data_IF_893551058857
#
_entry.id   IF_893551058857
#
_cell.length_a   1.000
_cell.length_b   1.000
_cell.length_c   1.000
_cell.angle_alpha   90.00
_cell.angle_beta   90.00
_cell.angle_gamma   90.00
#
_symmetry.space_group_name_H-M   'P 1'
#
loop_
_entity.id
_entity.type
_entity.pdbx_description
1 polymer ?
#
# COMPACT_ATOMS: atom_id res chain seq x y z
N UNK A 1 -112.88 -9.06 62.99
CA UNK A 1 -114.03 -8.59 63.32
C UNK A 1 -113.40 -7.30 63.34
N UNK A 2 -113.59 -6.54 62.32
CA UNK A 2 -114.84 -5.39 61.23
C UNK A 2 -115.62 -4.36 62.90
N UNK A 3 -115.73 -3.44 62.17
CA UNK A 3 -116.59 -2.31 62.92
C UNK A 3 -115.72 -1.36 63.84
N UNK A 4 -116.34 -0.06 63.71
CA UNK A 4 -117.27 0.49 63.46
C UNK A 4 -116.88 2.39 63.97
N UNK A 5 -117.60 3.30 63.34
CA UNK A 5 -117.65 4.88 63.35
C UNK A 5 -117.71 5.48 64.54
N UNK A 6 -117.21 6.40 65.21
CA UNK A 6 -117.91 8.07 65.51
C UNK A 6 -117.63 9.33 65.55
N UNK A 7 -118.07 9.94 65.00
CA UNK A 7 -117.28 11.30 64.48
C UNK A 7 -117.56 11.90 66.16
N UNK A 8 -116.93 12.93 66.22
CA UNK A 8 -117.13 14.58 67.07
C UNK A 8 -115.88 15.38 67.26
N UNK A 9 -116.35 16.48 66.78
CA UNK A 9 -115.17 17.73 66.76
C UNK A 9 -114.81 18.75 67.80
N UNK A 10 -113.58 19.23 68.12
CA UNK A 10 -113.32 20.14 68.31
C UNK A 10 -112.04 20.12 68.37
N UNK A 11 -111.23 21.77 67.55
CA UNK A 11 -109.96 22.06 67.32
C UNK A 11 -109.12 22.34 68.99
N UNK A 12 -108.04 21.92 69.05
CA UNK A 12 -106.88 22.17 69.74
C UNK A 12 -106.08 23.36 69.10
N UNK A 13 -105.78 24.68 69.07
CA UNK A 13 -104.82 25.25 68.86
C UNK A 13 -103.68 25.45 69.41
N UNK A 14 -102.74 25.79 68.94
CA UNK A 14 -101.01 25.29 69.50
C UNK A 14 -101.20 26.64 70.36
N UNK A 15 -100.47 26.87 71.40
CA UNK A 15 -100.46 27.76 72.51
C UNK A 15 -99.59 28.78 72.02
N UNK A 16 -99.94 29.91 71.92
CA UNK A 16 -99.40 31.26 71.19
C UNK A 16 -98.20 31.21 72.45
N UNK A 17 -96.85 31.36 71.87
CA UNK A 17 -95.59 31.51 72.79
C UNK A 17 -95.49 33.43 72.87
N UNK A 18 -95.76 33.51 73.72
CA UNK A 18 -95.21 35.11 74.14
C UNK A 18 -94.08 35.78 74.59
N UNK A 19 -92.80 36.20 73.90
CA UNK A 19 -91.83 36.43 74.21
C UNK A 19 -92.21 38.34 74.90
N UNK A 20 -91.86 38.10 76.32
CA UNK A 20 -91.10 39.74 76.40
C UNK A 20 -90.35 39.91 76.88
N UNK A 21 -89.73 41.03 75.87
CA UNK A 21 -88.66 41.57 76.06
C UNK A 21 -88.77 43.13 76.74
N UNK A 22 -88.40 43.15 77.98
CA UNK A 22 -88.15 44.03 78.57
C UNK A 22 -86.72 44.68 78.62
N UNK A 23 -86.97 46.21 78.36
CA UNK A 23 -85.42 47.18 78.34
C UNK A 23 -86.34 48.06 78.98
N UNK A 24 -86.32 48.65 80.28
CA UNK A 24 -86.45 49.67 80.60
C UNK A 24 -87.53 49.85 81.17
N UNK A 25 -88.14 51.13 80.60
CA UNK A 25 -89.59 51.98 80.72
C UNK A 25 -90.78 51.27 79.24
N UNK A 26 -89.99 51.00 78.47
CA UNK A 26 -90.66 50.41 77.30
C UNK A 26 -90.94 48.77 77.43
N UNK A 27 -92.30 48.46 77.44
CA UNK A 27 -92.63 46.74 77.34
C UNK A 27 -93.10 47.00 75.60
N UNK A 28 -92.62 46.55 74.54
CA UNK A 28 -92.89 45.62 73.53
C UNK A 28 -93.49 44.42 73.28
N UNK A 29 -94.10 43.83 73.05
CA UNK A 29 -94.51 42.24 72.71
C UNK A 29 -94.53 42.36 71.46
N UNK A 30 -94.06 40.82 70.88
CA UNK A 30 -93.98 40.35 69.71
C UNK A 30 -94.69 39.25 69.79
N UNK A 31 -95.51 38.83 69.02
CA UNK A 31 -96.23 37.89 69.07
C UNK A 31 -95.45 36.60 67.99
N UNK A 32 -95.07 35.65 68.31
CA UNK A 32 -94.23 34.61 67.13
C UNK A 32 -95.08 33.90 67.04
N UNK A 33 -96.01 33.91 65.47
CA UNK A 33 -96.69 32.72 64.92
C UNK A 33 -96.15 31.17 64.78
N UNK A 34 -96.31 30.41 64.23
CA UNK A 34 -95.74 29.18 64.39
C UNK A 34 -94.85 29.02 62.81
N UNK A 35 -95.55 29.84 61.46
CA UNK A 35 -95.07 29.68 60.23
C UNK A 35 -93.73 30.87 60.73
N UNK A 36 -93.60 31.70 61.37
CA UNK A 36 -92.29 32.98 61.76
C UNK A 36 -91.11 31.45 61.97
N UNK A 37 -91.32 30.79 63.04
CA UNK A 37 -90.42 30.18 63.44
C UNK A 37 -90.23 28.70 62.62
N UNK A 38 -91.14 28.53 61.80
CA UNK A 38 -90.72 27.43 60.43
C UNK A 38 -89.97 28.28 59.47
N UNK A 39 -89.90 29.36 58.95
CA UNK A 39 -89.13 30.35 58.57
C UNK A 39 -88.12 30.51 58.98
N UNK A 40 -87.94 31.00 60.21
CA UNK A 40 -86.62 30.83 60.81
C UNK A 40 -85.45 29.29 61.12
N UNK A 41 -86.06 28.69 61.30
CA UNK A 41 -85.36 27.24 60.70
C UNK A 41 -85.06 26.53 59.79
N UNK A 42 -85.52 27.38 58.90
CA UNK A 42 -85.87 26.78 56.91
C UNK A 42 -83.96 27.61 57.13
N UNK A 43 -84.14 29.01 57.59
CA UNK A 43 -82.91 29.84 56.98
C UNK A 43 -81.76 29.54 57.52
N UNK A 44 -82.00 29.14 59.00
CA UNK A 44 -80.61 28.50 59.86
C UNK A 44 -80.26 27.41 58.97
N UNK A 45 -81.40 26.17 58.70
CA UNK A 45 -81.35 25.27 57.73
C UNK A 45 -80.50 25.57 56.22
N UNK A 46 -80.85 26.66 55.46
CA UNK A 46 -79.83 26.83 54.54
C UNK A 46 -78.90 27.51 54.78
N UNK A 47 -78.79 27.70 55.78
CA UNK A 47 -76.86 28.62 56.14
C UNK A 47 -76.10 27.66 56.63
N UNK A 48 -76.33 26.80 57.38
CA UNK A 48 -75.76 25.31 57.99
C UNK A 48 -75.68 24.54 57.03
N UNK A 49 -76.22 24.31 55.73
CA UNK A 49 -76.20 23.63 54.79
C UNK A 49 -74.87 24.44 54.00
N UNK A 50 -75.38 25.60 53.77
CA UNK A 50 -74.29 26.57 52.70
C UNK A 50 -72.83 26.59 53.63
N UNK A 51 -73.11 26.68 55.07
CA UNK A 51 -71.75 26.87 55.26
C UNK A 51 -70.79 25.01 55.86
N UNK A 52 -71.48 24.45 55.72
CA UNK A 52 -70.83 22.58 55.46
C UNK A 52 -70.41 22.84 53.80
N UNK A 53 -71.22 22.89 53.42
CA UNK A 53 -70.85 23.30 51.82
C UNK A 53 -69.86 23.72 51.71
N UNK A 54 -69.40 25.36 52.09
CA UNK A 54 -68.43 25.62 51.96
C UNK A 54 -67.28 25.38 52.97
N UNK A 55 -67.06 24.68 53.70
CA UNK A 55 -66.26 23.50 54.76
C UNK A 55 -65.79 22.31 53.84
N UNK A 56 -66.33 22.15 53.65
CA UNK A 56 -66.28 20.97 52.44
C UNK A 56 -65.45 20.95 51.07
N UNK A 57 -66.16 22.31 50.57
CA UNK A 57 -65.36 22.76 49.47
C UNK A 57 -63.96 22.95 49.70
N UNK A 58 -63.59 23.99 50.60
CA UNK A 58 -62.42 24.28 50.78
C UNK A 58 -61.67 23.45 51.43
N UNK A 59 -62.00 22.10 52.34
CA UNK A 59 -61.06 20.87 52.59
C UNK A 59 -60.99 20.13 50.97
N UNK A 60 -62.20 20.37 50.66
CA UNK A 60 -61.42 19.04 48.84
C UNK A 60 -60.71 20.07 47.93
N UNK A 61 -60.67 21.46 47.97
CA UNK A 61 -60.00 22.33 46.90
C UNK A 61 -58.29 22.20 47.67
N UNK A 62 -58.17 22.37 48.87
CA UNK A 62 -56.86 21.60 49.02
C UNK A 62 -56.16 20.86 48.70
N UNK A 63 -57.13 19.63 48.93
CA UNK A 63 -56.59 18.17 48.47
C UNK A 63 -56.65 18.09 47.35
N UNK A 64 -57.22 18.92 46.30
CA UNK A 64 -57.22 18.44 44.75
C UNK A 64 -56.17 19.55 44.19
N UNK A 65 -55.97 20.81 44.59
CA UNK A 65 -54.63 21.49 44.40
C UNK A 65 -53.32 20.63 44.77
N UNK A 66 -53.48 20.17 46.24
CA UNK A 66 -52.11 19.43 46.01
C UNK A 66 -51.55 18.48 45.40
N UNK A 67 -52.73 17.16 44.89
CA UNK A 67 -52.86 16.27 44.30
C UNK A 67 -52.63 16.64 42.65
N UNK A 68 -52.92 18.04 42.31
CA UNK A 68 -52.72 18.28 40.66
C UNK A 68 -50.90 19.09 41.15
N UNK A 69 -50.67 19.72 42.14
CA UNK A 69 -49.42 20.46 42.40
C UNK A 69 -48.40 18.73 41.95
N UNK A 70 -48.42 18.07 43.15
CA UNK A 70 -47.86 17.14 43.15
C UNK A 70 -47.60 16.09 41.59
N UNK A 71 -48.71 15.94 41.08
CA UNK A 71 -48.74 15.22 39.95
C UNK A 71 -47.77 16.13 38.72
N UNK A 72 -47.52 17.15 38.85
CA UNK A 72 -47.10 18.31 38.03
C UNK A 72 -45.48 18.29 38.61
N UNK A 73 -45.07 18.37 39.75
CA UNK A 73 -43.97 18.03 39.77
C UNK A 73 -43.53 17.27 40.08
N UNK A 74 -43.99 15.52 39.95
CA UNK A 74 -43.66 14.71 39.53
C UNK A 74 -43.25 14.17 38.19
N UNK A 75 -44.36 14.85 37.39
CA UNK A 75 -43.56 15.25 35.54
C UNK A 75 -43.22 15.69 35.19
N UNK A 76 -42.43 16.71 36.29
CA UNK A 76 -41.54 17.64 35.90
C UNK A 76 -40.13 17.13 36.59
N UNK A 77 -39.92 16.42 37.38
CA UNK A 77 -38.75 15.56 37.62
C UNK A 77 -38.92 14.50 36.63
N UNK A 78 -39.55 13.64 36.01
CA UNK A 78 -39.53 13.04 35.24
C UNK A 78 -38.95 13.69 34.00
N UNK A 79 -39.53 14.01 33.31
CA UNK A 79 -38.37 15.40 32.78
C UNK A 79 -37.56 15.36 32.97
N UNK A 80 -37.09 16.26 33.65
CA UNK A 80 -35.62 16.63 34.21
C UNK A 80 -34.77 15.52 34.05
N UNK A 81 -35.63 14.05 34.52
CA UNK A 81 -34.40 12.81 34.57
C UNK A 81 -34.34 12.82 33.41
N UNK A 82 -35.58 12.61 32.43
CA UNK A 82 -35.29 12.28 30.56
C UNK A 82 -34.09 13.12 30.05
N UNK A 83 -34.35 14.20 30.62
CA UNK A 83 -33.30 15.26 30.01
C UNK A 83 -31.90 15.11 30.18
N UNK A 84 -31.94 14.76 31.48
CA UNK A 84 -30.22 14.35 32.09
C UNK A 84 -29.88 13.29 31.56
N UNK A 85 -30.74 11.87 31.29
CA UNK A 85 -30.45 11.18 31.30
C UNK A 85 -30.08 10.89 29.05
N UNK A 86 -30.87 11.91 28.52
CA UNK A 86 -30.33 12.35 27.13
C UNK A 86 -29.72 12.88 26.81
N UNK A 87 -28.82 13.65 27.93
CA UNK A 87 -27.51 14.93 27.41
C UNK A 87 -26.49 14.00 28.15
N UNK A 88 -26.26 13.45 29.02
CA UNK A 88 -25.96 12.40 29.27
C UNK A 88 -25.38 11.18 28.25
N UNK A 89 -26.18 10.71 27.42
CA UNK A 89 -26.28 9.98 26.23
C UNK A 89 -25.27 10.74 25.06
N UNK A 90 -25.67 12.22 25.08
CA UNK A 90 -25.16 12.67 23.95
C UNK A 90 -23.92 13.12 24.50
N UNK A 91 -23.21 13.25 25.57
CA UNK A 91 -22.16 13.48 26.32
C UNK A 91 -21.23 12.51 25.71
N UNK A 92 -21.89 11.18 25.96
CA UNK A 92 -21.13 10.04 26.11
C UNK A 92 -20.94 9.27 24.41
N UNK A 93 -21.96 9.58 23.29
CA UNK A 93 -21.84 9.88 22.21
C UNK A 93 -20.49 10.55 21.30
N UNK A 94 -21.16 11.82 21.96
CA UNK A 94 -20.05 12.79 21.63
C UNK A 94 -18.47 12.76 21.75
N UNK A 95 -17.89 12.31 23.25
CA UNK A 95 -17.03 11.65 23.35
C UNK A 95 -16.58 10.63 22.81
N UNK A 96 -17.07 9.45 22.33
CA UNK A 96 -16.49 8.42 21.66
C UNK A 96 -16.05 8.13 20.28
N UNK A 97 -17.27 9.49 19.74
CA UNK A 97 -16.67 10.21 18.21
C UNK A 97 -15.65 10.99 18.40
N UNK A 98 -15.30 11.59 19.11
CA UNK A 98 -14.38 12.58 19.11
C UNK A 98 -13.00 11.81 19.70
N UNK A 99 -12.82 10.83 20.59
CA UNK A 99 -11.84 9.91 20.38
C UNK A 99 -11.73 8.80 19.36
N UNK A 100 -12.55 8.47 18.32
CA UNK A 100 -12.69 7.46 17.19
C UNK A 100 -12.03 8.64 16.50
N UNK A 101 -12.52 9.84 16.12
CA UNK A 101 -11.43 10.74 15.27
C UNK A 101 -10.51 11.53 15.73
N UNK A 102 -9.95 11.42 16.47
CA UNK A 102 -8.33 11.38 16.52
C UNK A 102 -8.06 10.25 16.95
N UNK A 103 -8.00 8.70 17.04
CA UNK A 103 -7.34 7.81 16.23
C UNK A 103 -7.58 7.36 15.25
N UNK A 104 -8.72 7.87 14.05
CA UNK A 104 -8.21 7.79 12.78
C UNK A 104 -7.29 8.49 11.94
N UNK A 105 -7.48 10.22 12.85
CA UNK A 105 -6.40 10.93 11.92
C UNK A 105 -4.82 10.65 12.42
N UNK A 106 -4.81 10.34 13.79
CA UNK A 106 -3.36 9.64 13.71
C UNK A 106 -2.45 8.27 13.32
N UNK A 107 -3.72 7.35 13.20
CA UNK A 107 -3.48 6.40 11.61
C UNK A 107 -3.82 6.81 10.37
N UNK A 108 -4.13 7.90 9.62
CA UNK A 108 -4.46 8.59 8.63
C UNK A 108 -2.58 9.17 8.39
N UNK A 109 -2.31 9.60 9.67
CA UNK A 109 -0.85 10.57 9.57
C UNK A 109 0.20 9.63 9.42
N UNK A 110 0.08 8.72 10.05
CA UNK A 110 1.13 7.39 9.80
C UNK A 110 1.17 6.49 8.86
N UNK A 111 -0.02 6.73 8.04
CA UNK A 111 -0.11 5.97 6.52
C UNK A 111 0.58 6.89 5.75
N UNK A 112 0.14 8.35 5.68
CA UNK A 112 0.86 9.44 4.70
C UNK A 112 1.92 9.66 4.49
N UNK A 113 2.57 9.50 6.45
CA UNK A 113 4.28 8.85 6.44
C UNK A 113 4.59 7.92 5.72
N UNK A 114 4.17 6.67 5.93
CA UNK A 114 4.50 5.71 5.67
C UNK A 114 4.42 5.64 3.55
N UNK A 115 3.32 6.21 2.99
CA UNK A 115 3.39 6.59 1.78
C UNK A 115 4.38 7.44 1.14
N UNK A 116 5.07 8.87 1.66
CA UNK A 116 5.79 9.44 1.64
C UNK A 116 7.70 8.61 1.64
N UNK A 117 7.28 7.33 2.38
CA UNK A 117 8.67 6.80 2.73
C UNK A 117 9.07 6.21 1.47
N UNK A 118 7.58 5.24 1.25
CA UNK A 118 7.70 4.08 0.48
C UNK A 118 7.99 5.12 -1.58
N UNK A 119 7.26 6.41 -1.56
CA UNK A 119 7.41 6.95 -2.49
C UNK A 119 8.74 7.18 -2.87
N UNK A 120 9.52 8.02 -1.71
CA UNK A 120 10.93 8.20 -1.82
C UNK A 120 11.57 7.43 -2.00
N UNK A 121 11.01 6.03 -1.74
CA UNK A 121 12.26 5.03 -2.13
C UNK A 121 12.06 4.04 -3.24
N UNK A 122 10.37 4.00 -3.56
CA UNK A 122 10.55 4.15 -5.29
C UNK A 122 11.11 5.00 -6.48
N UNK A 123 11.40 6.86 -6.07
CA UNK A 123 11.80 7.12 -7.03
C UNK A 123 13.74 6.57 -6.74
N UNK A 124 14.04 6.18 -5.82
CA UNK A 124 15.66 6.00 -6.04
C UNK A 124 15.82 4.58 -6.47
N UNK A 125 14.73 3.49 -6.52
CA UNK A 125 14.76 2.30 -7.01
C UNK A 125 14.51 2.47 -8.36
N UNK A 126 13.69 3.31 -8.82
CA UNK A 126 13.39 3.26 -10.41
C UNK A 126 14.62 3.86 -11.35
N UNK A 127 15.71 4.69 -11.15
CA UNK A 127 17.29 4.79 -11.12
C UNK A 127 17.80 4.21 -11.65
N UNK A 128 17.90 3.07 -10.40
CA UNK A 128 18.61 1.68 -10.59
C UNK A 128 18.10 0.60 -11.06
N UNK A 129 16.91 0.31 -11.22
CA UNK A 129 16.35 -0.55 -11.90
C UNK A 129 16.79 -0.33 -13.68
N UNK A 130 16.32 1.50 -13.88
CA UNK A 130 16.86 1.46 -15.39
C UNK A 130 18.72 1.37 -15.69
N UNK A 131 18.95 1.45 -14.79
CA UNK A 131 20.41 0.94 -14.93
C UNK A 131 20.78 -0.72 -14.92
N UNK A 132 20.05 -1.52 -13.84
CA UNK A 132 20.03 -2.67 -14.36
C UNK A 132 19.58 -3.27 -15.58
N UNK A 133 18.40 -2.64 -15.73
CA UNK A 133 18.02 -2.86 -17.41
C UNK A 133 19.48 -2.62 -18.53
N UNK A 134 19.77 -1.48 -18.21
CA UNK A 134 20.64 -1.00 -19.32
C UNK A 134 22.15 -1.60 -19.29
N UNK A 135 21.99 -2.76 -18.34
CA UNK A 135 23.16 -3.14 -17.56
C UNK A 135 22.54 -4.61 -18.37
N UNK A 136 21.67 -4.95 -19.26
CA UNK A 136 21.09 -6.02 -19.59
C UNK A 136 20.65 -7.33 -18.62
N UNK A 137 20.02 -7.19 -17.55
CA UNK A 137 19.70 -7.88 -16.50
C UNK A 137 17.90 -7.91 -16.67
N UNK A 138 17.67 -8.32 -17.95
CA UNK A 138 16.17 -7.66 -18.14
C UNK A 138 15.63 -9.18 -17.47
N UNK A 139 14.30 -9.20 -16.94
CA UNK A 139 13.27 -10.42 -16.53
C UNK A 139 13.73 -11.59 -17.35
N UNK A 140 14.23 -12.80 -16.58
CA UNK A 140 14.60 -14.07 -17.20
C UNK A 140 12.58 -14.58 -17.47
N UNK A 141 11.57 -13.90 -16.56
CA UNK A 141 10.20 -14.39 -16.29
C UNK A 141 9.32 -13.38 -17.35
N UNK A 142 8.40 -13.88 -18.44
CA UNK A 142 7.26 -12.76 -18.94
C UNK A 142 6.34 -12.80 -18.04
N UNK A 143 6.64 -12.52 -16.20
CA UNK A 143 5.38 -12.37 -15.76
C UNK A 143 5.81 -11.11 -15.94
N UNK A 144 5.01 -9.98 -16.77
CA UNK A 144 4.28 -8.69 -17.06
C UNK A 144 4.30 -7.85 -15.30
N UNK A 145 5.00 -6.91 -14.88
CA UNK A 145 4.47 -6.61 -13.28
C UNK A 145 3.22 -6.31 -13.81
N UNK A 146 2.28 -6.38 -13.00
CA UNK A 146 0.73 -6.02 -12.97
C UNK A 146 1.02 -4.51 -12.77
N UNK A 147 0.36 -3.85 -13.85
CA UNK A 147 0.66 -2.05 -14.00
C UNK A 147 1.02 -1.47 -12.59
N UNK A 148 1.83 -1.37 -12.36
CA UNK A 148 1.95 -0.13 -11.16
C UNK A 148 0.94 0.43 -10.84
N UNK A 149 -0.30 0.08 -10.09
CA UNK A 149 -1.58 0.65 -9.82
C UNK A 149 -1.08 2.05 -9.48
N UNK A 150 -1.46 3.39 -9.89
CA UNK A 150 -1.12 4.44 -9.70
C UNK A 150 -1.18 4.59 -8.26
N UNK A 151 -0.50 4.77 -7.43
CA UNK A 151 -0.61 5.29 -5.89
C UNK A 151 -1.89 6.04 -5.86
N UNK A 152 -2.31 6.51 -6.82
CA UNK A 152 -3.50 7.25 -6.76
C UNK A 152 -4.62 6.34 -7.14
N UNK A 153 -4.58 5.19 -7.36
CA UNK A 153 -6.09 3.67 -7.52
C UNK A 153 -6.91 3.51 -6.12
N UNK A 154 -6.00 4.56 -4.94
CA UNK A 154 -6.91 3.88 -3.94
C UNK A 154 -7.88 5.34 -3.06
N UNK A 155 -8.23 6.40 -3.99
CA UNK A 155 -9.36 6.97 -4.10
C UNK A 155 -10.23 5.95 -3.60
N UNK A 156 -11.40 6.22 -2.41
CA UNK A 156 -12.24 5.29 -2.07
C UNK A 156 -13.39 4.52 -3.05
N UNK A 157 -13.59 4.28 -3.62
CA UNK A 157 -14.72 3.81 -5.07
C UNK A 157 -15.99 4.22 -4.15
N UNK A 158 -15.95 5.08 -3.60
CA UNK A 158 -17.45 6.20 -3.25
C UNK A 158 -18.38 5.71 -4.18
N UNK A 159 -18.77 5.07 -5.02
CA UNK A 159 -19.79 4.67 -5.58
C UNK A 159 -20.69 4.21 -4.87
N UNK A 160 -21.62 5.15 -4.54
CA UNK A 160 -23.49 5.20 -4.78
C UNK A 160 -23.61 4.60 -2.96
N UNK A 161 -23.12 4.29 -1.89
CA UNK A 161 -23.51 4.43 -0.77
C UNK A 161 -23.32 5.30 0.07
N UNK A 162 -23.31 6.94 -0.34
CA UNK A 162 -23.93 8.01 0.58
C UNK A 162 -24.87 7.17 1.39
N UNK A 163 -24.85 6.63 2.83
CA UNK A 163 -25.95 6.37 3.53
C UNK A 163 -26.64 7.82 3.75
N UNK A 164 -27.68 8.01 3.72
CA UNK A 164 -28.61 9.32 3.59
C UNK A 164 -28.75 9.09 5.11
N UNK A 165 -28.19 10.58 5.52
CA UNK A 165 -28.90 11.11 7.01
C UNK A 165 -30.26 11.25 6.97
N UNK A 166 -31.28 11.06 5.54
CA UNK A 166 -32.16 11.14 5.77
C UNK A 166 -33.08 9.47 6.17
N UNK A 167 -32.32 8.42 6.33
CA UNK A 167 -33.02 7.28 6.58
C UNK A 167 -32.77 6.79 7.90
N UNK A 168 -31.70 7.66 8.69
CA UNK A 168 -31.81 7.98 10.49
C UNK A 168 -32.80 8.58 10.56
N UNK A 169 -33.46 9.70 9.96
CA UNK A 169 -34.72 10.53 10.96
C UNK A 169 -35.93 9.75 10.20
N UNK A 170 -35.96 8.85 9.30
CA UNK A 170 -37.02 8.43 8.79
C UNK A 170 -37.25 6.46 10.22
N UNK A 171 -36.04 6.36 10.15
CA UNK A 171 -36.04 5.22 11.28
C UNK A 171 -36.53 5.98 12.68
N UNK A 172 -36.04 6.94 13.67
CA UNK A 172 -36.25 7.37 14.34
C UNK A 172 -37.81 8.12 14.31
N UNK A 173 -38.41 8.64 13.37
CA UNK A 173 -40.05 8.70 12.74
C UNK A 173 -40.61 7.91 13.52
N UNK A 174 -40.30 6.42 12.75
CA UNK A 174 -41.58 5.42 12.90
C UNK A 174 -41.03 5.16 14.51
N UNK A 175 -40.32 5.17 15.49
CA UNK A 175 -40.06 4.54 16.28
C UNK A 175 -40.78 5.79 17.34
N UNK A 176 -40.85 7.24 16.82
CA UNK A 176 -41.31 7.83 17.76
C UNK A 176 -42.74 8.10 17.25
N UNK A 177 -43.12 7.60 16.00
CA UNK A 177 -44.75 7.55 15.88
C UNK A 177 -45.74 5.92 16.40
N UNK A 178 -44.92 5.23 17.00
CA UNK A 178 -46.07 4.42 17.66
C UNK A 178 -46.52 4.50 18.76
N UNK A 179 -47.26 5.49 18.81
CA UNK A 179 -48.23 6.20 19.95
C UNK A 179 -49.74 4.70 19.40
N UNK A 180 -49.40 3.40 20.28
CA UNK A 180 -50.61 3.14 19.84
C UNK A 180 -50.89 1.80 21.50
N UNK A 181 -51.86 1.39 21.89
CA UNK A 181 -51.95 1.17 23.38
C UNK A 181 -51.51 -0.30 23.65
N UNK A 182 -50.69 -0.61 24.56
CA UNK A 182 -50.22 -1.45 24.89
C UNK A 182 -51.49 -2.91 24.91
N UNK A 183 -51.22 -3.87 24.25
CA UNK A 183 -52.31 -5.40 24.55
C UNK A 183 -51.47 -6.67 24.03
N UNK A 184 -50.45 -6.56 24.33
CA UNK A 184 -49.94 -7.62 24.28
C UNK A 184 -48.76 -8.41 25.27
N UNK A 185 -49.11 -9.23 25.69
CA UNK A 185 -48.13 -10.15 26.86
C UNK A 185 -47.25 -10.25 26.36
N UNK A 186 -45.95 -10.50 27.25
CA UNK A 186 -44.23 -10.46 27.13
C UNK A 186 -43.89 -12.04 26.81
N UNK A 187 -44.18 -11.95 25.43
CA UNK A 187 -43.45 -13.42 24.66
C UNK A 187 -41.31 -13.24 25.04
N UNK A 188 -40.73 -13.79 26.00
CA UNK A 188 -39.41 -13.55 26.07
C UNK A 188 -38.81 -14.71 25.12
N UNK A 189 -39.13 -14.38 24.05
CA UNK A 189 -38.28 -15.19 23.04
C UNK A 189 -38.06 -14.33 21.69
N UNK A 190 -36.98 -13.95 21.64
CA UNK A 190 -36.05 -13.23 20.82
C UNK A 190 -34.81 -12.15 20.83
N UNK A 191 -34.15 -12.06 21.81
CA UNK A 191 -33.19 -11.13 22.05
C UNK A 191 -32.30 -11.94 20.77
N UNK A 192 -32.54 -11.80 19.42
CA UNK A 192 -32.00 -12.39 18.25
C UNK A 192 -30.64 -10.96 18.82
N UNK A 193 -29.27 -11.55 18.62
CA UNK A 193 -28.40 -10.57 18.15
C UNK A 193 -28.34 -10.03 17.40
N UNK A 194 -28.95 -8.81 16.70
CA UNK A 194 -28.64 -7.88 15.55
C UNK A 194 -27.44 -7.36 15.90
N UNK A 195 -26.41 -7.59 14.45
CA UNK A 195 -25.84 -7.06 14.54
C UNK A 195 -25.41 -5.43 14.74
N UNK A 196 -24.62 -5.15 15.50
CA UNK A 196 -24.16 -3.91 15.84
C UNK A 196 -24.50 -3.06 14.96
N UNK A 197 -25.08 -2.11 14.53
CA UNK A 197 -24.54 -1.40 13.25
C UNK A 197 -22.84 -1.01 13.26
N UNK A 198 -22.48 -1.46 12.28
CA UNK A 198 -20.57 -1.06 11.59
C UNK A 198 -20.11 0.12 12.33
N UNK A 199 -19.68 0.96 13.12
CA UNK A 199 -19.15 1.97 13.62
C UNK A 199 -18.11 2.39 12.66
N UNK A 200 -18.60 3.83 12.90
CA UNK A 200 -17.56 4.73 11.75
C UNK A 200 -16.11 4.15 12.06
N UNK A 201 -15.48 3.82 13.59
CA UNK A 201 -14.28 3.57 13.85
C UNK A 201 -13.89 1.96 13.39
N UNK A 202 -14.83 0.76 13.45
CA UNK A 202 -14.20 -0.47 12.91
C UNK A 202 -14.70 -0.11 11.30
N UNK A 203 -15.32 0.25 10.58
CA UNK A 203 -14.63 0.80 9.47
C UNK A 203 -13.80 1.10 9.09
N UNK A 204 -13.01 2.02 10.07
CA UNK A 204 -11.78 2.76 9.39
C UNK A 204 -10.73 1.91 9.27
N UNK A 205 -10.77 1.27 10.96
CA UNK A 205 -10.27 0.01 11.34
C UNK A 205 -10.02 -1.19 10.36
N UNK A 206 -10.94 -1.43 9.38
CA UNK A 206 -10.70 -2.55 8.29
C UNK A 206 -9.84 -1.96 7.08
N UNK A 207 -10.39 -0.55 6.62
CA UNK A 207 -9.34 0.25 5.54
C UNK A 207 -8.36 0.48 5.96
N UNK A 208 -8.01 0.75 6.97
CA UNK A 208 -6.24 1.37 7.89
C UNK A 208 -5.86 -0.44 7.44
N UNK A 209 -6.28 -1.11 8.23
CA UNK A 209 -5.62 -2.92 8.31
C UNK A 209 -5.48 -3.27 6.55
N UNK A 210 -6.26 -2.91 5.96
CA UNK A 210 -6.02 -3.33 4.03
C UNK A 210 -5.07 -2.62 3.64
N UNK A 211 -5.35 -1.30 3.91
CA UNK A 211 -3.92 -0.63 3.11
C UNK A 211 -2.49 -0.76 3.82
N UNK A 212 -2.42 -1.11 5.36
CA UNK A 212 -1.25 -1.67 5.92
C UNK A 212 -0.83 -2.65 5.44
N UNK A 213 -1.58 -3.65 5.09
CA UNK A 213 -0.98 -4.89 4.62
C UNK A 213 -0.66 -4.98 2.85
N UNK A 214 -1.17 -3.92 2.36
CA UNK A 214 -1.11 -3.61 0.88
C UNK A 214 0.13 -2.85 0.56
N UNK A 215 0.88 -1.87 1.99
CA UNK A 215 1.63 -1.38 1.76
C UNK A 215 2.68 -1.87 2.26
N UNK A 216 2.74 -3.05 3.12
CA UNK A 216 3.95 -3.96 3.18
C UNK A 216 4.08 -5.22 2.38
N UNK A 217 2.73 -5.56 1.65
CA UNK A 217 3.42 -6.51 0.57
C UNK A 217 4.08 -5.71 -0.55
N UNK A 218 3.68 -4.44 -1.04
CA UNK A 218 4.09 -3.79 -1.70
C UNK A 218 5.86 -3.53 -1.38
N UNK A 219 6.41 -2.97 0.26
CA UNK A 219 7.26 -2.97 0.43
C UNK A 219 8.29 -4.39 0.51
N UNK A 220 7.81 -5.60 0.76
CA UNK A 220 8.22 -7.08 0.61
C UNK A 220 9.03 -7.35 -1.07
N UNK A 221 7.82 -6.96 -1.62
CA UNK A 221 8.20 -7.11 -2.85
C UNK A 221 9.20 -6.34 -4.02
N UNK A 222 9.29 -4.83 -3.04
CA UNK A 222 10.32 -3.94 -3.94
C UNK A 222 11.89 -4.80 -2.80
N UNK A 223 11.54 -4.97 -2.01
CA UNK A 223 12.85 -5.85 -1.24
C UNK A 223 13.47 -6.79 -1.86
N UNK A 224 12.96 -7.84 -1.96
CA UNK A 224 13.26 -8.88 -2.21
C UNK A 224 13.72 -9.25 -4.29
N UNK A 225 13.00 -7.51 -4.72
CA UNK A 225 13.19 -7.63 -6.17
C UNK A 225 14.70 -6.97 -6.33
N UNK A 226 14.88 -6.02 -4.89
CA UNK A 226 16.67 -5.44 -5.36
C UNK A 226 17.32 -6.84 -4.77
N UNK A 227 17.45 -7.73 -3.65
CA UNK A 227 17.86 -8.79 -3.74
C UNK A 227 18.37 -9.67 -4.65
N UNK A 228 17.08 -9.91 -5.64
CA UNK A 228 17.69 -10.76 -6.60
C UNK A 228 18.31 -10.11 -7.53
N UNK A 229 18.02 -8.85 -7.84
CA UNK A 229 19.00 -8.44 -9.12
C UNK A 229 20.36 -7.89 -8.46
N UNK A 230 20.34 -7.59 -7.17
CA UNK A 230 21.95 -7.71 -6.27
C UNK A 230 22.71 -8.85 -7.19
N UNK A 231 21.77 -10.52 -6.54
CA UNK A 231 22.54 -11.75 -6.77
C UNK A 231 22.71 -12.24 -8.12
N UNK A 232 21.59 -11.53 -8.84
CA UNK A 232 22.17 -11.99 -10.28
C UNK A 232 23.02 -10.91 -11.37
N UNK A 233 22.99 -9.72 -10.42
CA UNK A 233 24.16 -8.95 -11.01
C UNK A 233 25.76 -9.56 -10.19
N UNK A 234 25.81 -9.59 -9.22
CA UNK A 234 26.88 -10.45 -8.78
C UNK A 234 27.49 -11.85 -9.38
N UNK A 235 26.48 -12.47 -10.05
CA UNK A 235 26.43 -13.82 -10.60
C UNK A 235 27.29 -13.54 -11.63
N UNK A 236 26.54 -12.44 -12.61
CA UNK A 236 26.66 -12.71 -14.03
C UNK A 236 28.30 -11.08 -14.01
N UNK A 237 28.76 -10.52 -13.15
CA UNK A 237 30.14 -10.17 -12.77
C UNK A 237 30.90 -11.07 -12.67
N UNK A 238 30.56 -11.96 -11.79
CA UNK A 238 31.36 -13.36 -11.32
C UNK A 238 31.86 -14.08 -12.31
N UNK A 239 30.43 -14.55 -13.42
CA UNK A 239 30.70 -15.24 -14.40
C UNK A 239 31.88 -15.13 -15.52
N UNK A 240 31.74 -13.27 -15.64
CA UNK A 240 32.64 -12.99 -16.71
C UNK A 240 33.78 -12.85 -16.09
N UNK A 241 34.20 -12.33 -14.69
CA UNK A 241 35.89 -12.32 -14.37
C UNK A 241 36.44 -13.54 -14.17
N UNK A 242 35.92 -14.67 -14.47
CA UNK A 242 36.01 -16.42 -13.90
C UNK A 242 36.70 -16.54 -15.60
N UNK A 243 36.21 -15.73 -16.69
CA UNK A 243 36.50 -16.03 -18.05
C UNK A 243 37.82 -14.47 -18.33
N UNK A 244 37.65 -13.60 -17.85
CA UNK A 244 39.10 -12.82 -18.15
C UNK A 244 40.32 -13.44 -17.54
N UNK A 245 40.36 -13.95 -15.76
CA UNK A 245 40.73 -14.22 -15.35
C UNK A 245 41.82 -15.07 -15.91
N UNK A 246 41.00 -16.17 -16.58
CA UNK A 246 41.50 -17.40 -17.39
C UNK A 246 42.51 -17.04 -18.32
N UNK A 247 42.45 -15.76 -18.98
CA UNK A 247 43.34 -15.21 -19.94
C UNK A 247 44.57 -14.17 -18.78
N UNK A 248 44.51 -14.03 -17.77
CA UNK A 248 45.28 -13.55 -17.24
C UNK A 248 45.03 -11.80 -17.19
N UNK A 249 44.17 -11.95 -17.62
CA UNK A 249 43.78 -10.20 -17.82
C UNK A 249 43.35 -9.61 -16.75
N UNK A 250 44.05 -8.32 -16.02
CA UNK A 250 43.68 -7.70 -14.74
C UNK A 250 42.27 -7.29 -14.49
N UNK A 251 41.37 -7.87 -13.41
CA UNK A 251 40.30 -7.57 -13.64
C UNK A 251 40.52 -6.34 -12.33
N UNK A 252 39.58 -5.12 -12.51
CA UNK A 252 39.77 -4.21 -11.73
C UNK A 252 39.88 -4.71 -9.97
N UNK A 253 40.47 -4.69 -8.86
CA UNK A 253 39.97 -4.93 -7.67
C UNK A 253 39.91 -3.69 -6.89
N UNK A 254 38.88 -3.36 -6.85
CA UNK A 254 37.95 -2.16 -6.44
C UNK A 254 36.46 -2.37 -6.20
N UNK A 255 36.72 -2.95 -5.00
CA UNK A 255 35.44 -3.36 -3.90
C UNK A 255 35.29 -4.62 -3.36
N UNK A 256 36.15 -5.07 -3.10
CA UNK A 256 36.31 -6.25 -2.23
C UNK A 256 35.67 -5.85 -0.60
N UNK A 257 34.56 -4.81 -0.62
CA UNK A 257 33.81 -4.50 0.67
C UNK A 257 32.26 -4.87 0.62
N UNK A 258 32.74 -6.51 0.55
CA UNK A 258 31.24 -7.43 0.77
C UNK A 258 31.44 -8.88 0.66
N UNK A 259 32.64 -9.32 0.92
CA UNK A 259 32.79 -11.05 1.30
C UNK A 259 32.45 -10.94 2.73
N UNK A 260 30.64 -10.91 2.95
CA UNK A 260 30.39 -11.12 4.33
C UNK A 260 30.55 -12.65 4.15
N UNK A 261 31.05 -13.22 4.89
CA UNK A 261 30.99 -14.65 5.54
C UNK A 261 29.48 -15.33 5.27
N UNK A 262 29.43 -16.60 4.45
CA UNK A 262 27.72 -17.58 4.61
C UNK A 262 28.44 -17.56 5.95
N UNK A 263 28.20 -17.75 7.18
CA UNK A 263 27.53 -18.66 8.62
C UNK A 263 25.93 -18.75 8.90
N UNK A 264 25.95 -20.01 8.13
CA UNK A 264 24.30 -20.12 8.36
C UNK A 264 24.07 -20.47 9.99
N UNK A 265 23.62 -19.67 11.03
CA UNK A 265 23.15 -20.17 12.39
C UNK A 265 21.47 -20.12 12.18
N UNK A 266 20.60 -20.53 12.54
CA UNK A 266 19.20 -19.63 12.70
C UNK A 266 18.97 -20.34 13.48
N UNK A 267 18.60 -18.86 14.78
CA UNK A 267 17.58 -18.95 15.65
C UNK A 267 18.08 -17.87 16.63
N UNK A 268 16.71 -17.44 16.64
CA UNK A 268 16.90 -16.15 17.67
C UNK A 268 15.37 -15.51 18.21
N UNK A 269 15.57 -15.00 19.18
CA UNK A 269 13.89 -14.22 19.75
C UNK A 269 13.75 -13.55 19.43
N UNK A 270 12.09 -12.80 19.02
CA UNK A 270 11.42 -11.52 18.35
C UNK A 270 12.48 -10.30 17.97
N UNK A 271 12.74 -9.67 17.27
CA UNK A 271 12.59 -8.21 16.59
C UNK A 271 12.00 -7.31 16.31
N UNK A 272 12.59 -6.01 16.67
CA UNK A 272 11.95 -4.82 16.79
C UNK A 272 12.07 -4.55 15.25
N UNK A 273 10.93 -3.48 14.41
CA UNK A 273 10.67 -3.05 13.27
C UNK A 273 11.72 -2.63 12.82
N UNK A 274 12.33 -2.88 11.68
CA UNK A 274 13.20 -2.36 10.80
C UNK A 274 13.40 -1.25 10.43
N UNK A 275 14.31 -0.65 10.25
CA UNK A 275 15.07 0.46 10.05
C UNK A 275 14.73 1.23 8.79
N UNK A 276 14.74 2.43 8.16
CA UNK A 276 14.68 2.80 6.98
C UNK A 276 16.16 2.47 6.65
N UNK A 277 17.51 1.88 7.57
CA UNK A 277 18.88 1.82 6.90
C UNK A 277 18.90 0.38 6.71
N UNK A 278 18.06 -0.55 6.58
CA UNK A 278 18.37 -2.15 5.97
C UNK A 278 17.77 -2.08 4.36
N UNK A 279 16.97 -1.02 3.71
CA UNK A 279 16.57 -0.82 2.21
C UNK A 279 17.53 0.12 1.85
N UNK A 280 18.25 1.23 2.19
CA UNK A 280 19.39 1.87 2.10
C UNK A 280 20.40 0.94 1.96
N UNK A 281 20.83 0.44 2.49
CA UNK A 281 21.76 -0.63 2.76
C UNK A 281 21.72 -1.81 0.93
N UNK A 282 20.61 -2.25 1.39
CA UNK A 282 20.03 -3.61 -0.04
C UNK A 282 20.15 -2.53 -1.22
N UNK A 283 20.12 -1.24 -1.43
CA UNK A 283 20.09 -0.35 -2.37
C UNK A 283 21.66 0.02 -2.97
N UNK A 284 22.34 0.31 -2.01
CA UNK A 284 23.78 0.68 -2.11
C UNK A 284 24.36 -1.24 -2.17
N UNK A 285 23.97 -1.93 -1.90
CA UNK A 285 24.42 -3.02 -2.40
C UNK A 285 24.28 -3.66 -3.78
N UNK A 286 23.24 -3.24 -4.36
CA UNK A 286 22.90 -2.78 -5.52
C UNK A 286 23.75 -2.23 -6.82
N UNK A 287 23.52 -0.91 -6.22
CA UNK A 287 24.67 -0.14 -6.89
C UNK A 287 25.91 -0.55 -7.19
N UNK A 288 27.16 -1.30 -6.27
CA UNK A 288 27.99 -1.74 -6.09
C UNK A 288 28.11 -3.26 -7.01
N UNK A 289 27.00 -3.39 -7.01
CA UNK A 289 26.96 -4.89 -7.50
C UNK A 289 26.75 -4.80 -9.26
N UNK A 290 25.96 -3.83 -9.64
CA UNK A 290 25.74 -3.15 -10.87
C UNK A 290 27.17 -2.05 -11.21
N UNK A 291 27.93 -1.83 -10.34
CA UNK A 291 28.84 -0.50 -11.05
C UNK A 291 29.79 -2.39 -11.51
N UNK A 292 29.99 -2.92 -10.52
CA UNK A 292 31.04 -3.89 -10.95
C UNK A 292 30.87 -4.85 -12.43
N UNK A 293 29.78 -5.12 -12.40
CA UNK A 293 29.28 -5.99 -13.12
C UNK A 293 29.53 -4.87 -14.80
N UNK A 294 29.13 -4.13 -14.70
CA UNK A 294 29.61 -2.81 -15.81
C UNK A 294 31.10 -2.75 -15.61
N UNK A 295 31.90 -2.42 -14.70
CA UNK A 295 33.27 -2.44 -15.35
C UNK A 295 34.22 -3.78 -15.81
N UNK A 296 33.31 -4.82 -15.26
CA UNK A 296 34.27 -6.28 -15.89
C UNK A 296 33.26 -6.76 -17.08
N UNK A 297 32.15 -6.19 -17.55
CA UNK A 297 31.66 -6.01 -18.68
C UNK A 297 32.25 -5.42 -20.18
N UNK A 298 32.35 -3.77 -19.81
CA UNK A 298 33.53 -2.91 -20.11
C UNK A 298 34.76 -3.62 -20.37
N UNK A 299 35.68 -4.08 -19.80
CA UNK A 299 36.72 -5.06 -19.97
C UNK A 299 36.37 -6.27 -20.90
N UNK A 300 35.39 -7.03 -20.96
CA UNK A 300 35.48 -7.74 -21.24
C UNK A 300 34.95 -7.59 -23.10
N UNK A 301 34.13 -6.25 -23.00
CA UNK A 301 34.01 -6.02 -24.41
C UNK A 301 34.74 -5.05 -24.84
N UNK A 302 36.40 -4.69 -24.42
CA UNK A 302 37.22 -4.13 -25.29
C UNK A 302 38.37 -5.37 -25.34
N UNK A 303 37.68 -6.72 -25.85
CA UNK A 303 38.84 -7.79 -25.59
C UNK A 303 38.29 -8.20 -27.14
N UNK A 304 39.14 -9.62 -27.56
CA UNK A 304 38.89 -10.18 -29.06
C UNK A 304 38.22 -11.40 -28.73
N UNK A 305 37.10 -11.27 -27.88
CA UNK A 305 35.74 -12.23 -27.60
C UNK A 305 35.30 -12.97 -28.80
N UNK A 306 34.94 -12.14 -29.71
CA UNK A 306 34.03 -12.13 -30.65
C UNK A 306 34.27 -13.14 -31.70
N UNK A 307 33.55 -14.28 -32.57
CA UNK A 307 34.21 -14.68 -33.73
C UNK A 307 34.51 -13.79 -34.85
N UNK A 308 35.90 -13.66 -35.21
CA UNK A 308 36.31 -12.61 -36.68
C UNK A 308 35.90 -12.85 -37.74
N UNK A 309 35.25 -13.93 -38.12
CA UNK A 309 34.49 -14.44 -39.15
C UNK A 309 33.34 -15.10 -39.43
N UNK A 310 32.27 -14.58 -38.58
CA UNK A 310 30.48 -14.80 -38.82
C UNK A 310 30.40 -15.97 -39.94
N UNK A 311 29.73 -16.57 -39.29
CA UNK A 311 29.49 -17.67 -40.88
C UNK A 311 29.85 -18.23 -41.92
N UNK A 312 31.57 -18.00 -41.14
CA UNK A 312 32.87 -18.72 -42.19
C UNK A 312 33.06 -19.90 -42.09
N UNK A 313 33.51 -21.32 -42.72
CA UNK A 313 34.18 -22.10 -42.45
C UNK A 313 35.53 -21.77 -42.20
N UNK A 314 36.05 -22.45 -40.91
CA UNK A 314 37.51 -22.70 -40.80
C UNK A 314 38.36 -23.77 -42.30
N UNK A 315 39.18 -22.83 -42.53
CA UNK A 315 40.49 -23.97 -43.48
C UNK A 315 41.35 -24.57 -42.63
N UNK A 316 41.96 -23.41 -42.37
CA UNK A 316 43.40 -24.45 -41.16
C UNK A 316 42.82 -23.73 -39.59
N UNK A 317 43.39 -24.70 -38.67
CA UNK A 317 43.23 -24.40 -37.70
C UNK A 317 44.71 -23.88 -37.43
N UNK A 318 45.00 -23.24 -35.91
CA UNK A 318 46.00 -23.01 -35.13
C UNK A 318 46.75 -24.55 -34.86
N UNK A 319 48.15 -24.45 -34.88
CA UNK A 319 48.78 -25.20 -34.27
C UNK A 319 49.77 -25.98 -35.28
N UNK A 320 50.81 -27.03 -34.90
CA UNK A 320 51.33 -27.53 -35.95
C UNK A 320 51.02 -28.66 -37.01
N UNK A 321 51.16 -28.12 -38.14
CA UNK A 321 50.63 -28.89 -39.23
C UNK A 321 51.95 -28.70 -40.26
N UNK A 322 51.62 -29.41 -41.60
CA UNK A 322 52.59 -29.64 -42.77
C UNK A 322 52.52 -28.59 -43.22
N UNK A 323 53.33 -27.48 -43.71
CA UNK A 323 53.60 -26.17 -44.29
C UNK A 323 53.20 -26.43 -45.51
N UNK A 324 52.63 -26.08 -46.34
CA UNK A 324 51.86 -25.91 -47.42
C UNK A 324 53.01 -25.85 -49.14
N UNK A 325 53.95 -24.89 -48.96
CA UNK A 325 55.11 -24.76 -49.22
C UNK A 325 55.99 -25.24 -49.18
N UNK A 326 56.72 -25.70 -47.87
CA UNK A 326 57.83 -26.73 -47.59
C UNK A 326 57.28 -28.23 -47.41
N UNK A 327 56.38 -28.39 -47.28
CA UNK A 327 56.06 -29.66 -46.69
C UNK A 327 56.61 -30.24 -45.95
N UNK A 328 57.08 -29.48 -44.75
CA UNK A 328 57.47 -29.95 -43.75
C UNK A 328 56.45 -29.79 -42.53
N UNK A 329 56.45 -30.58 -41.22
CA UNK A 329 56.23 -29.56 -39.83
C UNK A 329 56.62 -28.28 -39.23
N UNK A 330 55.21 -27.32 -39.40
CA UNK A 330 55.54 -25.80 -38.81
C UNK A 330 54.39 -25.73 -38.24
N UNK A 331 54.57 -24.33 -37.40
CA UNK A 331 53.63 -23.59 -36.48
C UNK A 331 52.90 -23.06 -37.42
N UNK A 332 51.36 -23.07 -37.30
CA UNK A 332 50.68 -22.45 -37.92
C UNK A 332 50.11 -21.10 -36.92
N UNK A 333 50.82 -19.91 -36.61
CA UNK A 333 50.35 -19.19 -34.96
C UNK A 333 49.00 -17.94 -35.63
N UNK A 334 48.07 -18.95 -36.47
CA UNK A 334 46.54 -18.20 -36.32
C UNK A 334 45.66 -19.32 -36.72
N UNK A 335 44.62 -18.84 -36.87
CA UNK A 335 43.13 -19.99 -38.05
C UNK A 335 43.37 -18.66 -39.18
N UNK A 336 42.90 -19.69 -40.30
CA UNK A 336 42.29 -19.69 -41.72
C UNK A 336 40.79 -19.38 -41.83
N UNK A 337 40.45 -18.23 -41.95
CA UNK A 337 38.94 -18.29 -42.62
C UNK A 337 38.50 -18.01 -44.25
N UNK A 338 38.03 -19.03 -44.35
CA UNK A 338 37.44 -18.77 -46.15
C UNK A 338 36.75 -17.79 -46.21
N UNK A 339 37.51 -17.04 -46.64
CA UNK A 339 36.94 -15.28 -47.46
C UNK A 339 36.93 -14.91 -48.91
N UNK A 340 35.86 -14.36 -49.34
CA UNK A 340 35.87 -14.47 -51.09
C UNK A 340 36.90 -13.40 -51.15
N UNK A 341 37.17 -12.95 -52.72
CA UNK A 341 38.30 -11.68 -52.26
C UNK A 341 37.47 -10.52 -52.42
N UNK A 342 38.08 -9.31 -52.20
CA UNK A 342 38.14 -8.03 -51.37
C UNK A 342 36.53 -8.22 -50.53
N UNK A 343 36.11 -8.86 -49.93
CA UNK A 343 35.62 -8.90 -48.43
C UNK A 343 36.14 -8.24 -47.48
N UNK A 344 35.19 -7.30 -46.71
CA UNK A 344 35.79 -6.63 -45.75
C UNK A 344 36.11 -7.34 -44.30
N UNK A 345 37.22 -6.66 -44.10
CA UNK A 345 37.18 -7.41 -42.96
C UNK A 345 37.18 -6.40 -41.37
N UNK A 346 37.18 -6.77 -40.66
CA UNK A 346 36.46 -6.12 -39.11
C UNK A 346 37.26 -6.21 -37.86
N UNK A 347 37.43 -5.70 -37.18
CA UNK A 347 38.01 -5.89 -35.99
C UNK A 347 37.46 -6.58 -34.84
N UNK A 348 37.69 -8.08 -34.07
CA UNK A 348 37.53 -8.78 -32.94
C UNK A 348 37.22 -7.30 -31.97
N UNK A 349 37.25 -6.70 -31.74
CA UNK A 349 37.31 -5.82 -30.71
C UNK A 349 38.00 -3.89 -30.77
N UNK A 350 37.30 -2.93 -30.01
CA UNK A 350 37.95 -1.97 -30.12
C UNK A 350 39.46 -1.84 -30.03
N UNK A 351 40.09 -1.22 -30.20
CA UNK A 351 41.61 -0.89 -30.41
C UNK A 351 41.94 0.15 -31.17
N UNK A 352 43.66 0.07 -31.07
CA UNK A 352 44.14 1.32 -31.68
C UNK A 352 45.32 0.10 -32.63
N UNK A 353 45.97 0.66 -34.06
CA UNK A 353 46.38 -0.01 -34.66
C UNK A 353 47.63 0.26 -34.70
N UNK A 354 48.62 -0.95 -34.53
CA UNK A 354 50.09 -0.62 -34.23
C UNK A 354 50.78 -1.42 -35.56
N UNK A 355 50.16 -2.35 -36.56
CA UNK A 355 50.88 -2.16 -37.67
C UNK A 355 50.02 -2.10 -38.57
N UNK A 356 49.99 -1.68 -39.49
CA UNK A 356 49.02 -1.64 -41.09
C UNK A 356 50.29 -1.18 -41.83
N UNK A 357 50.04 -2.28 -42.90
CA UNK A 357 50.98 -2.47 -44.02
C UNK A 357 51.96 -4.22 -44.23
N UNK A 358 52.82 -3.94 -45.42
CA UNK A 358 53.09 -5.04 -45.74
C UNK A 358 54.41 -6.13 -44.64
N UNK A 359 53.78 -6.75 -44.18
CA UNK A 359 54.87 -7.25 -43.36
C UNK A 359 55.25 -9.42 -43.47
N UNK A 360 56.55 -8.92 -44.18
CA UNK A 360 56.68 -10.66 -44.46
C UNK A 360 55.73 -11.41 -44.83
N UNK A 361 55.98 -12.79 -44.42
CA UNK A 361 55.16 -13.67 -45.05
C UNK A 361 53.51 -13.49 -44.61
N UNK A 362 53.00 -12.35 -43.93
CA UNK A 362 51.74 -12.30 -43.83
C UNK A 362 51.40 -11.32 -45.06
N UNK A 363 52.14 -10.83 -45.70
CA UNK A 363 52.05 -9.55 -47.06
C UNK A 363 50.77 -8.85 -46.57
N UNK A 364 49.86 -8.06 -46.95
CA UNK A 364 49.33 -7.05 -46.29
C UNK A 364 48.48 -7.39 -44.75
N UNK A 365 48.89 -6.48 -43.64
CA UNK A 365 48.41 -7.39 -42.53
C UNK A 365 48.49 -6.33 -41.34
N UNK A 366 47.38 -5.85 -40.78
CA UNK A 366 47.30 -4.86 -39.53
C UNK A 366 47.02 -5.99 -38.66
N UNK A 367 47.40 -5.26 -37.38
CA UNK A 367 47.52 -4.97 -36.12
C UNK A 367 46.94 -4.42 -35.07
N UNK A 368 46.24 -4.98 -34.48
CA UNK A 368 45.50 -3.92 -33.40
C UNK A 368 45.96 -4.44 -32.02
N UNK A 369 46.11 -3.27 -31.27
CA UNK A 369 46.32 -3.56 -29.51
C UNK A 369 44.75 -3.13 -29.19
N UNK A 370 44.53 -4.02 -28.47
CA UNK A 370 43.18 -3.93 -27.67
C UNK A 370 43.69 -3.93 -25.97
N UNK A 371 45.01 -3.27 -25.35
CA UNK A 371 45.18 -3.36 -23.91
C UNK A 371 45.07 -4.81 -23.89
N UNK A 372 46.12 -4.54 -22.27
CA UNK A 372 46.27 -5.75 -21.52
C UNK A 372 47.08 -6.69 -22.07
N UNK A 373 47.87 -6.45 -23.04
CA UNK A 373 48.57 -7.39 -23.82
C UNK A 373 48.08 -8.05 -24.48
N UNK A 374 47.03 -7.69 -24.93
CA UNK A 374 46.28 -8.66 -26.23
C UNK A 374 46.29 -8.05 -27.40
N UNK A 375 47.01 -8.55 -28.24
CA UNK A 375 46.26 -7.93 -29.80
C UNK A 375 46.20 -8.87 -30.63
N UNK A 376 45.34 -8.55 -31.97
CA UNK A 376 45.38 -8.75 -32.90
C UNK A 376 45.84 -9.07 -34.18
N UNK A 377 45.67 -9.87 -35.24
CA UNK A 377 46.73 -10.04 -36.38
C UNK A 377 45.58 -10.04 -37.44
N UNK A 378 45.56 -9.50 -38.41
CA UNK A 378 44.51 -10.08 -39.65
C UNK A 378 45.43 -9.77 -41.06
N UNK A 379 46.17 -11.03 -41.47
CA UNK A 379 46.75 -11.17 -42.88
C UNK A 379 46.27 -11.48 -43.77
N UNK A 380 47.18 -11.49 -44.91
CA UNK A 380 46.85 -11.58 -46.52
C UNK A 380 46.02 -10.88 -47.31
N UNK A 381 45.74 -9.50 -46.89
CA UNK A 381 44.69 -8.51 -47.32
C UNK A 381 45.15 -8.29 -48.60
N UNK A 382 44.26 -8.16 -49.70
CA UNK A 382 44.16 -7.67 -50.94
C UNK A 382 44.53 -5.96 -50.47
N UNK A 383 44.09 -5.10 -49.66
CA UNK A 383 44.19 -3.62 -49.61
C UNK A 383 43.78 -3.02 -47.72
N UNK A 384 44.82 -2.62 -47.22
CA UNK A 384 44.51 -2.19 -46.15
C UNK A 384 43.80 -0.98 -45.84
N UNK A 385 43.07 -0.88 -44.89
CA UNK A 385 42.32 0.85 -45.01
C UNK A 385 42.45 1.45 -43.94
N UNK A 386 43.03 1.26 -43.14
CA UNK A 386 43.50 2.07 -42.01
C UNK A 386 44.98 2.37 -41.75
N UNK A 387 45.39 3.04 -40.91
CA UNK A 387 47.21 3.35 -40.71
C UNK A 387 47.45 3.24 -38.92
N UNK A 388 48.73 3.09 -39.14
CA UNK A 388 49.24 2.94 -37.73
C UNK A 388 48.95 4.42 -36.87
N UNK A 389 48.69 4.15 -35.48
CA UNK A 389 47.98 5.08 -35.26
C UNK A 389 46.30 5.26 -34.46
N UNK A 390 45.52 5.03 -35.45
CA UNK A 390 44.29 4.63 -36.37
C UNK A 390 43.49 4.09 -34.82
N UNK A 391 42.30 4.49 -33.87
CA UNK A 391 41.46 4.12 -32.91
C UNK A 391 40.41 3.35 -33.70
N UNK A 392 39.86 2.18 -33.90
CA UNK A 392 39.18 1.27 -34.53
C UNK A 392 37.98 0.98 -33.63
N UNK A 393 36.66 1.28 -33.98
CA UNK A 393 36.07 0.37 -33.26
C UNK A 393 34.94 -1.07 -33.98
N UNK A 394 34.42 -1.50 -33.40
CA UNK A 394 33.99 -2.71 -33.90
C UNK A 394 33.52 -3.20 -35.05
N UNK A 395 33.03 -1.91 -35.80
CA UNK A 395 32.02 -2.24 -36.57
C UNK A 395 33.14 -1.58 -38.20
N UNK A 396 34.12 -1.03 -37.48
CA UNK A 396 35.17 -0.39 -38.60
C UNK A 396 35.69 -1.46 -39.65
N UNK A 397 36.12 -0.93 -40.99
CA UNK A 397 36.49 -1.95 -41.46
C UNK A 397 38.12 -1.61 -41.98
N UNK A 398 38.80 -2.38 -41.38
CA UNK A 398 40.76 -2.40 -41.62
C UNK A 398 40.91 -2.78 -42.79
N UNK A 399 40.10 -3.30 -43.28
CA UNK A 399 41.12 -3.58 -45.09
C UNK A 399 40.01 -5.24 -45.79
N UNK A 400 40.52 -4.91 -46.86
CA UNK A 400 39.75 -6.47 -47.84
C UNK A 400 40.32 -7.51 -47.87
N UNK A 401 39.37 -8.28 -47.50
CA UNK A 401 40.32 -9.79 -47.95
C UNK A 401 41.10 -9.93 -49.18
N UNK A 402 41.83 -10.89 -49.11
CA UNK A 402 42.72 -11.22 -50.22
C UNK A 402 43.70 -12.84 -50.17
N UNK A 403 45.14 -12.68 -51.19
CA UNK A 403 46.10 -13.69 -50.90
C UNK A 403 47.57 -13.05 -51.39
N UNK A 404 47.54 -11.83 -50.28
CA UNK A 404 49.08 -11.61 -51.02
C UNK A 404 50.16 -11.87 -49.69
N UNK A 405 51.49 -12.14 -49.84
CA UNK A 405 52.54 -12.98 -48.80
C UNK A 405 52.13 -14.37 -49.21
N UNK A 406 52.30 -14.89 -48.33
CA UNK A 406 53.00 -16.25 -48.08
C UNK A 406 51.19 -17.30 -48.56
N UNK A 407 50.31 -16.75 -49.06
CA UNK A 407 49.05 -17.73 -49.41
C UNK A 407 48.95 -18.71 -50.34
N UNK A 408 47.97 -19.78 -50.49
CA UNK A 408 47.67 -20.57 -51.66
C UNK A 408 46.77 -19.75 -52.14
N UNK A 409 45.66 -19.24 -51.34
CA UNK A 409 44.52 -18.76 -52.30
C UNK A 409 43.91 -17.47 -51.06
N UNK A 410 42.83 -17.18 -51.48
CA UNK A 410 41.66 -15.90 -50.82
C UNK A 410 41.19 -16.62 -49.27
N UNK A 411 42.01 -15.31 -48.28
CA UNK A 411 41.24 -16.47 -46.81
C UNK A 411 42.09 -15.10 -45.90
N UNK A 412 40.76 -15.34 -44.70
CA UNK A 412 41.77 -14.44 -43.26
C UNK A 412 42.39 -15.13 -42.98
N UNK A 413 43.54 -14.47 -42.34
CA UNK A 413 44.55 -15.24 -41.44
C UNK A 413 44.53 -14.28 -40.36
N UNK A 414 44.07 -14.66 -39.33
CA UNK A 414 43.81 -14.37 -37.84
C UNK A 414 44.48 -14.45 -36.78
N UNK A 415 44.95 -14.02 -36.34
CA UNK A 415 46.12 -14.24 -34.61
C UNK A 415 45.35 -13.80 -33.59
N UNK A 416 45.34 -14.41 -32.87
CA UNK A 416 44.97 -13.55 -30.94
C UNK A 416 46.73 -13.76 -30.68
N UNK A 417 47.21 -12.48 -29.71
CA UNK A 417 48.63 -12.50 -29.16
C UNK A 417 48.16 -11.84 -27.72
N UNK A 418 48.91 -12.48 -26.90
CA UNK A 418 48.98 -12.33 -25.45
C UNK A 418 50.65 -11.90 -25.28
N UNK A 419 50.89 -10.80 -24.85
CA UNK A 419 52.51 -10.27 -24.31
C UNK A 419 53.11 -10.30 -25.64
N UNK A 420 52.68 -10.40 -26.77
CA UNK A 420 53.24 -10.73 -27.88
C UNK A 420 53.31 -12.06 -28.20
N UNK A 421 52.89 -13.03 -27.79
CA UNK A 421 53.11 -14.57 -28.48
C UNK A 421 51.92 -14.88 -28.83
N UNK A 422 52.31 -15.69 -29.94
CA UNK A 422 50.41 -16.22 -30.25
C UNK A 422 50.06 -17.31 -29.93
N UNK A 423 48.87 -17.09 -29.20
CA UNK A 423 47.69 -17.74 -29.07
C UNK A 423 46.64 -18.83 -29.44
N UNK A 424 46.16 -20.07 -29.09
CA UNK A 424 45.18 -20.60 -30.27
C UNK A 424 43.95 -19.28 -29.96
N UNK A 425 43.20 -18.75 -30.96
CA UNK A 425 42.48 -18.11 -30.97
C UNK A 425 40.78 -18.71 -30.73
N UNK A 426 41.11 -19.98 -30.97
CA UNK A 426 39.88 -20.78 -30.68
C UNK A 426 39.05 -20.48 -29.11
N UNK A 427 40.17 -20.29 -28.27
CA UNK A 427 39.94 -20.16 -26.38
C UNK A 427 39.07 -18.76 -26.27
N UNK A 428 39.67 -17.91 -27.46
CA UNK A 428 38.59 -16.65 -27.10
C UNK A 428 37.32 -16.76 -27.63
N UNK A 429 36.96 -17.12 -29.13
CA UNK A 429 36.15 -17.46 -29.60
C UNK A 429 34.96 -18.21 -28.49
N UNK A 430 35.53 -18.99 -27.76
CA UNK A 430 35.01 -20.43 -26.95
C UNK A 430 34.32 -19.21 -25.64
N UNK A 431 34.86 -18.51 -25.63
CA UNK A 431 35.14 -17.62 -24.38
C UNK A 431 33.64 -16.18 -24.23
N UNK A 432 33.85 -15.84 -26.06
CA UNK A 432 33.00 -15.42 -26.57
C UNK A 432 31.57 -15.94 -26.62
N UNK A 433 31.53 -16.91 -26.97
CA UNK A 433 30.38 -17.46 -26.67
C UNK A 433 29.19 -17.66 -25.28
N UNK A 434 30.43 -17.89 -24.49
CA UNK A 434 29.57 -18.07 -22.94
C UNK A 434 29.47 -16.59 -22.12
N UNK A 435 29.97 -15.67 -23.27
CA UNK A 435 30.29 -13.76 -22.58
C UNK A 435 28.58 -13.49 -23.23
N UNK A 436 28.66 -13.81 -24.24
CA UNK A 436 27.47 -13.79 -25.03
C UNK A 436 25.92 -13.70 -24.40
N UNK A 437 25.82 -14.71 -23.35
CA UNK A 437 24.73 -14.36 -22.51
C UNK A 437 24.80 -13.09 -21.49
N UNK A 438 25.96 -13.02 -21.46
CA UNK A 438 25.87 -11.63 -19.93
C UNK A 438 26.18 -10.14 -20.86
N UNK A 439 26.76 -10.22 -22.28
CA UNK A 439 27.25 -9.28 -22.71
C UNK A 439 26.27 -9.36 -24.02
N UNK A 440 25.08 -8.44 -23.99
CA UNK A 440 24.09 -7.97 -25.28
C UNK A 440 24.62 -7.01 -25.64
#
# INVERSE_FOLDING_TARGET
>A
MNSGHQHRVFGRRAPEHILILASGDKVRHMTVRPWMAALAFCFVGVFSIGYLLATSYLVLRDDLIGATMARQARMQHDYEDRIAALRAQVDRITSRQLLDQQVVEDKVDKLMEQQLALTSRHGKLDNLLDRAESSGLTEKDGTQPAPSLPVQSFAPDIKDKRASLTGGIKAIERQLASDAPADATPDNSTLAFAPSAETVGDRADRIFSKVTLSLKDVEQDQRNRVEQLTSDAGHAASAIETVLTRFKIPVPEETAAARQEEESAVGGPYLEPESNDDFNNSLAALDGALTRLEAVRSTAESLPFRNPAIGKDVTSPFGNRRDPFLGRLALHSGIDFRFSPGERIRPTAPGKVIAAGWTGGYGNMVEIDHGNGISTRYGHMSQVLVKVGDTVGRNDVIGLAGSTGRSTGTHLHYEVRQNGQAVDPVYFMNAGLKLATYIK
#
